data_IF_159939879282
#
_entry.id   IF_159939879282
#
_cell.length_a   1.000
_cell.length_b   1.000
_cell.length_c   1.000
_cell.angle_alpha   90.00
_cell.angle_beta   90.00
_cell.angle_gamma   90.00
#
_symmetry.space_group_name_H-M   'P 1'
#
loop_
_entity.id
_entity.type
_entity.pdbx_description
1 polymer ?
#
# COMPACT_ATOMS: atom_id res chain seq x y z
N UNK A 1 -4.46 42.15 -38.89
CA UNK A 1 -4.48 42.05 -37.27
C UNK A 1 -5.46 41.49 -37.21
N UNK A 2 -5.97 40.30 -36.84
CA UNK A 2 -6.67 39.75 -35.36
C UNK A 2 -6.25 39.09 -34.55
N UNK A 3 -5.86 39.07 -33.35
CA UNK A 3 -5.21 38.21 -32.24
C UNK A 3 -6.42 37.11 -31.73
N UNK A 4 -5.95 36.43 -30.91
CA UNK A 4 -6.51 36.21 -29.44
C UNK A 4 -7.63 34.77 -30.25
N UNK A 5 -7.01 33.50 -30.68
CA UNK A 5 -7.60 32.16 -30.02
C UNK A 5 -6.52 31.02 -29.60
N UNK A 6 -5.82 31.83 -28.55
CA UNK A 6 -4.97 30.34 -28.04
C UNK A 6 -5.04 30.60 -27.29
N UNK A 7 -6.30 30.47 -26.63
CA UNK A 7 -6.50 30.15 -25.20
C UNK A 7 -6.72 28.50 -25.06
N UNK A 8 -5.92 28.42 -23.92
CA UNK A 8 -5.64 27.70 -22.58
C UNK A 8 -6.42 26.41 -22.99
N UNK A 9 -5.47 25.31 -23.25
CA UNK A 9 -5.88 23.60 -23.51
C UNK A 9 -4.60 22.93 -22.27
N UNK A 10 -4.47 23.79 -21.54
CA UNK A 10 -3.37 23.08 -20.35
C UNK A 10 -3.50 23.38 -18.82
N UNK A 11 -4.70 22.60 -18.90
CA UNK A 11 -5.23 22.16 -17.46
C UNK A 11 -6.06 20.54 -17.67
N UNK A 12 -5.62 19.87 -18.20
CA UNK A 12 -5.80 18.30 -17.96
C UNK A 12 -4.73 17.58 -17.09
N UNK A 13 -4.28 17.84 -16.28
CA UNK A 13 -3.15 16.64 -15.68
C UNK A 13 -4.11 16.93 -13.97
N UNK A 14 -5.04 17.08 -14.19
CA UNK A 14 -6.00 16.11 -12.29
C UNK A 14 -5.66 14.80 -12.64
N UNK A 15 -4.38 14.28 -11.84
CA UNK A 15 -3.89 13.04 -11.69
C UNK A 15 -4.57 12.21 -11.01
N UNK A 16 -5.44 11.47 -11.76
CA UNK A 16 -6.39 10.03 -11.12
C UNK A 16 -5.39 9.29 -10.21
N UNK A 17 -4.79 9.85 -9.34
CA UNK A 17 -4.17 8.95 -8.28
C UNK A 17 -5.09 8.54 -7.06
N UNK A 18 -6.12 7.76 -7.47
CA UNK A 18 -6.89 7.10 -6.55
C UNK A 18 -7.54 5.97 -7.36
N UNK A 19 -7.74 5.33 -8.14
CA UNK A 19 -8.30 4.50 -8.79
C UNK A 19 -8.70 3.49 -7.24
N UNK A 20 -9.66 3.23 -6.32
CA UNK A 20 -9.65 2.55 -5.85
C UNK A 20 -9.85 1.26 -5.58
N UNK A 21 -9.11 0.50 -5.57
CA UNK A 21 -8.42 -0.71 -5.59
C UNK A 21 -9.43 -1.50 -5.21
N UNK A 22 -10.33 -2.92 -5.65
CA UNK A 22 -11.06 -3.20 -4.49
C UNK A 22 -10.35 -3.87 -3.34
N UNK A 23 -9.01 -3.87 -3.21
CA UNK A 23 -8.21 -4.99 -2.63
C UNK A 23 -8.30 -4.04 -0.72
N UNK A 24 -8.89 -4.69 -0.33
CA UNK A 24 -9.81 -4.00 1.23
C UNK A 24 -7.84 -4.93 2.25
N UNK A 25 -7.03 -3.47 2.38
CA UNK A 25 -5.47 -4.41 2.95
C UNK A 25 -6.44 -4.33 4.81
N UNK A 26 -4.96 -5.14 5.23
CA UNK A 26 -5.05 -6.03 6.82
C UNK A 26 -3.92 -5.41 7.26
N UNK A 27 -3.60 -6.17 8.73
CA UNK A 27 -2.52 -5.88 9.23
C UNK A 27 -2.02 -6.91 10.03
N UNK A 28 -1.12 -7.98 10.08
CA UNK A 28 -0.83 -8.99 10.82
C UNK A 28 0.68 -8.53 11.64
N UNK A 29 0.67 -8.48 13.12
CA UNK A 29 2.02 -9.07 13.42
C UNK A 29 3.02 -7.48 12.80
N UNK A 30 1.90 -6.28 12.89
CA UNK A 30 2.71 -4.52 12.16
C UNK A 30 2.99 -5.11 10.73
N UNK A 31 2.81 -5.93 10.31
CA UNK A 31 2.88 -5.60 8.69
C UNK A 31 1.75 -5.85 7.49
N UNK A 32 1.31 -5.21 6.80
CA UNK A 32 0.72 -4.77 5.80
C UNK A 32 0.52 -6.13 4.88
N UNK A 33 -0.63 -6.67 4.92
CA UNK A 33 -1.06 -7.83 3.65
C UNK A 33 -2.97 -7.17 3.28
N UNK A 34 -2.92 -8.08 2.93
CA UNK A 34 -4.66 -8.15 2.29
C UNK A 34 -5.66 -9.13 3.27
N UNK A 35 -6.71 -8.81 3.48
CA UNK A 35 -8.18 -9.41 3.97
C UNK A 35 -7.99 -10.68 2.99
N UNK A 36 -7.92 -10.75 1.91
CA UNK A 36 -8.08 -12.04 1.18
C UNK A 36 -6.78 -13.04 1.11
N UNK A 37 -5.90 -12.56 1.45
CA UNK A 37 -4.48 -13.18 1.84
C UNK A 37 -4.62 -13.63 3.05
N UNK A 38 -4.98 -13.13 3.97
CA UNK A 38 -4.84 -13.50 5.47
C UNK A 38 -6.07 -14.82 5.44
N UNK A 39 -7.26 -14.38 4.60
CA UNK A 39 -8.47 -15.15 4.55
C UNK A 39 -8.02 -16.64 4.11
N UNK A 40 -7.19 -16.98 3.20
CA UNK A 40 -6.88 -17.97 2.39
C UNK A 40 -5.73 -18.32 3.42
N UNK A 41 -5.64 -18.01 4.31
CA UNK A 41 -4.60 -18.51 5.83
C UNK A 41 -5.38 -18.66 6.60
N UNK A 42 -6.89 -18.99 6.98
CA UNK A 42 -7.42 -19.26 8.04
C UNK A 42 -7.28 -20.05 9.08
N UNK A 43 -6.08 -21.04 8.54
CA UNK A 43 -5.68 -22.38 9.32
C UNK A 43 -5.20 -22.26 10.25
N UNK A 44 -4.31 -21.04 10.15
CA UNK A 44 -2.79 -20.38 10.82
C UNK A 44 -3.36 -18.91 11.74
N UNK A 45 -4.15 -18.21 10.70
CA UNK A 45 -4.68 -16.85 10.86
C UNK A 45 -5.90 -16.30 11.59
N UNK A 46 -6.19 -15.82 12.94
CA UNK A 46 -7.22 -15.29 12.88
C UNK A 46 -7.42 -13.66 13.43
N UNK A 47 -8.68 -13.36 12.75
CA UNK A 47 -8.92 -12.13 13.34
C UNK A 47 -9.71 -12.06 14.58
N UNK A 48 -8.58 -10.58 14.94
CA UNK A 48 -8.17 -9.63 16.29
C UNK A 48 -9.58 -8.73 16.35
N UNK A 49 -9.43 -7.85 15.18
CA UNK A 49 -10.26 -6.59 15.22
C UNK A 49 -10.57 -5.78 14.56
N UNK A 50 -11.46 -5.33 13.73
CA UNK A 50 -11.73 -4.69 12.66
C UNK A 50 -11.48 -3.39 13.12
N UNK A 51 -11.32 -2.17 12.29
CA UNK A 51 -10.76 -0.85 12.74
C UNK A 51 -11.98 0.01 11.63
N UNK A 52 -13.30 0.45 11.86
CA UNK A 52 -14.15 1.27 11.06
C UNK A 52 -13.89 2.07 10.61
N UNK A 53 -12.58 2.96 11.45
CA UNK A 53 -12.41 4.58 10.91
C UNK A 53 -10.93 4.85 11.39
N UNK A 54 -10.20 5.62 10.54
CA UNK A 54 -8.49 5.75 11.19
C UNK A 54 -8.34 6.12 12.42
N UNK A 55 -9.70 7.06 13.51
CA UNK A 55 -9.69 7.34 14.63
C UNK A 55 -9.61 6.82 15.31
N UNK A 56 -10.21 5.21 15.14
CA UNK A 56 -10.11 3.68 16.11
C UNK A 56 -8.83 3.09 16.13
N UNK A 57 -8.19 3.69 15.20
CA UNK A 57 -6.59 2.86 15.18
C UNK A 57 -5.46 2.89 16.54
N UNK A 58 -5.32 1.55 16.91
CA UNK A 58 -4.13 1.86 17.71
C UNK A 58 -3.31 2.42 17.34
N UNK A 59 -2.09 2.54 18.53
CA UNK A 59 -1.17 3.99 18.03
C UNK A 59 0.19 3.29 16.61
N UNK A 60 0.32 2.20 17.36
CA UNK A 60 0.99 1.65 16.16
C UNK A 60 0.75 1.40 14.63
N UNK A 61 -0.40 1.30 14.67
CA UNK A 61 -1.00 1.60 13.03
C UNK A 61 -1.68 2.90 12.44
N UNK A 62 -1.59 4.14 13.52
CA UNK A 62 -2.32 5.45 13.55
C UNK A 62 -1.02 5.96 12.16
N UNK A 63 -0.10 5.30 12.28
CA UNK A 63 1.21 6.04 10.46
C UNK A 63 0.64 4.94 9.27
N UNK A 64 -0.01 4.21 9.61
CA UNK A 64 -0.85 3.75 7.96
C UNK A 64 -2.24 4.52 7.48
N UNK A 65 -2.81 5.22 8.75
CA UNK A 65 -4.08 6.07 8.13
C UNK A 65 -4.76 6.81 7.14
N UNK A 66 -3.40 7.19 6.65
CA UNK A 66 -3.77 7.89 5.11
C UNK A 66 -4.08 6.69 4.59
N UNK A 67 -3.98 5.20 4.64
CA UNK A 67 -3.80 4.24 3.29
C UNK A 67 -5.26 3.43 3.79
N UNK A 68 -5.44 3.44 5.07
CA UNK A 68 -6.73 2.87 5.59
C UNK A 68 -8.13 3.65 5.33
N UNK A 69 -8.43 4.21 4.50
CA UNK A 69 -9.58 4.95 4.24
C UNK A 69 -10.90 3.97 4.23
N UNK A 70 -11.32 2.50 4.26
CA UNK A 70 -12.13 1.81 4.52
C UNK A 70 -11.97 1.10 5.76
N UNK A 71 -11.57 1.69 6.53
CA UNK A 71 -10.69 1.04 7.42
C UNK A 71 -9.87 -0.24 7.26
N UNK A 72 -9.55 -1.16 8.35
CA UNK A 72 -8.84 -2.15 8.26
C UNK A 72 -9.26 -3.52 9.14
N UNK A 73 -8.57 -4.18 9.03
CA UNK A 73 -9.23 -5.50 9.87
C UNK A 73 -7.56 -5.79 10.60
N UNK A 74 -7.44 -5.85 11.58
CA UNK A 74 -6.04 -7.17 12.21
C UNK A 74 -6.38 -8.13 12.66
N UNK A 75 -5.51 -8.73 12.03
CA UNK A 75 -5.56 -10.60 12.17
C UNK A 75 -4.23 -10.70 13.10
N UNK A 76 -4.37 -12.16 13.80
CA UNK A 76 -3.02 -12.20 14.54
C UNK A 76 -2.90 -13.96 14.17
N UNK A 77 -1.66 -14.30 14.33
CA UNK A 77 -1.60 -15.76 13.95
C UNK A 77 -2.14 -16.36 15.32
N UNK A 78 -2.68 -18.00 15.36
CA UNK A 78 -2.88 -18.55 16.00
C UNK A 78 -2.71 -18.93 17.52
N UNK A 79 -0.94 -18.82 16.74
CA UNK A 79 -0.27 -19.74 17.78
C UNK A 79 0.84 -18.86 18.06
N UNK A 80 0.78 -17.33 17.93
CA UNK A 80 1.57 -16.30 18.02
C UNK A 80 2.94 -16.29 17.31
N UNK A 81 3.04 -17.07 16.70
CA UNK A 81 4.57 -17.25 15.65
C UNK A 81 3.88 -16.69 14.59
N UNK A 82 4.75 -15.77 13.87
CA UNK A 82 4.57 -14.93 12.09
C UNK A 82 5.39 -16.27 11.72
N UNK A 83 4.54 -17.11 10.76
CA UNK A 83 5.19 -18.05 9.53
C UNK A 83 5.15 -17.84 8.47
N UNK A 84 5.10 -15.95 8.19
CA UNK A 84 4.76 -15.55 6.56
C UNK A 84 6.53 -14.68 6.20
N UNK A 85 6.63 -14.72 5.45
CA UNK A 85 7.91 -13.46 4.91
C UNK A 85 7.81 -12.19 4.95
N UNK A 86 8.40 -11.35 5.52
CA UNK A 86 7.66 -10.12 5.97
C UNK A 86 9.33 -9.13 4.95
N UNK A 87 9.14 -8.14 4.63
CA UNK A 87 10.13 -7.43 3.87
C UNK A 87 9.77 -5.97 3.95
N UNK A 88 10.49 -4.69 3.98
CA UNK A 88 10.39 -3.53 4.67
C UNK A 88 9.95 -2.97 2.88
N UNK A 89 9.67 -1.88 2.73
CA UNK A 89 9.50 -1.06 1.41
C UNK A 89 11.01 -0.68 0.94
N UNK A 90 11.69 -0.22 2.00
CA UNK A 90 13.16 0.46 2.18
C UNK A 90 13.98 -0.62 1.48
N UNK A 91 13.73 -2.12 1.72
CA UNK A 91 14.70 -3.01 1.28
C UNK A 91 14.10 -3.48 -0.21
N UNK A 92 12.71 -3.62 -0.13
CA UNK A 92 12.26 -3.80 -1.32
C UNK A 92 12.77 -2.72 -2.90
N UNK A 93 12.60 -1.64 -2.41
CA UNK A 93 13.25 -0.66 -3.43
C UNK A 93 14.35 -0.72 -3.64
N UNK A 94 15.63 -1.49 -2.66
CA UNK A 94 17.29 -1.69 -2.82
C UNK A 94 16.98 -2.68 -3.62
N UNK A 95 16.40 -4.10 -3.74
CA UNK A 95 16.07 -5.13 -4.38
C UNK A 95 16.01 -4.56 -6.20
N UNK A 96 15.31 -3.45 -6.27
CA UNK A 96 15.04 -2.83 -7.58
C UNK A 96 15.79 -1.90 -7.88
N UNK A 97 17.25 -1.24 -7.38
CA UNK A 97 18.51 -0.44 -7.31
C UNK A 97 17.18 1.01 -7.51
N UNK A 98 16.61 1.59 -6.42
CA UNK A 98 15.68 2.38 -5.70
C UNK A 98 16.42 2.74 -4.79
N UNK A 99 16.03 4.05 -4.34
CA UNK A 99 16.72 4.51 -3.37
C UNK A 99 15.98 4.29 -2.17
N UNK A 100 16.14 3.96 -0.92
CA UNK A 100 15.34 3.07 -0.10
C UNK A 100 14.26 3.90 0.45
N UNK A 101 14.62 5.18 0.69
CA UNK A 101 13.86 6.67 1.52
C UNK A 101 12.30 6.55 -0.06
N UNK A 102 12.75 5.91 -1.24
CA UNK A 102 11.81 6.59 -2.13
C UNK A 102 10.19 6.31 -2.25
N UNK A 103 9.11 6.89 -2.09
CA UNK A 103 7.99 6.16 -1.58
C UNK A 103 7.57 5.35 -2.66
N UNK A 104 6.48 3.88 -1.94
CA UNK A 104 6.17 3.09 -2.75
C UNK A 104 4.50 3.33 -2.78
N UNK A 105 4.15 2.64 -4.04
CA UNK A 105 2.97 2.91 -4.57
C UNK A 105 2.07 1.43 -3.81
N UNK A 106 1.23 0.88 -3.29
CA UNK A 106 0.55 -0.19 -2.70
C UNK A 106 -1.03 -0.10 -3.48
N UNK A 107 -1.70 -0.53 -4.53
CA UNK A 107 -2.82 -0.83 -4.63
C UNK A 107 -3.47 0.76 -4.94
N UNK A 108 -2.34 0.89 -5.58
CA UNK A 108 -2.58 2.82 -6.18
C UNK A 108 -2.53 3.67 -4.81
N UNK A 109 -1.89 3.53 -3.51
CA UNK A 109 -1.99 4.09 -1.99
C UNK A 109 -0.41 4.64 -2.34
N UNK A 110 0.17 5.53 -1.95
CA UNK A 110 1.08 6.30 -1.78
C UNK A 110 1.32 5.85 -0.11
N UNK A 111 2.62 4.82 0.49
CA UNK A 111 3.13 4.67 1.30
C UNK A 111 4.79 5.51 1.55
N UNK A 112 4.71 6.15 2.41
CA UNK A 112 5.83 7.32 2.42
C UNK A 112 7.06 6.92 3.62
N UNK A 113 6.26 6.33 4.27
CA UNK A 113 7.05 5.65 5.49
C UNK A 113 7.96 4.19 4.69
N UNK A 114 8.96 4.25 4.03
CA UNK A 114 9.73 2.63 3.74
C UNK A 114 10.04 2.01 4.81
N UNK A 115 9.74 2.00 6.40
CA UNK A 115 10.18 1.44 7.17
C UNK A 115 8.69 -0.09 7.47
N UNK A 116 8.08 0.71 6.76
CA UNK A 116 6.78 -0.20 6.71
C UNK A 116 7.12 -1.80 5.74
N UNK A 117 6.88 -2.61 7.21
CA UNK A 117 6.59 -4.09 6.56
C UNK A 117 5.63 -4.48 5.90
N UNK A 118 5.63 -5.37 4.70
CA UNK A 118 4.89 -6.16 3.85
C UNK A 118 4.97 -7.20 3.98
N UNK A 119 4.09 -8.38 3.48
CA UNK A 119 3.98 -9.39 3.70
C UNK A 119 4.62 -9.81 1.97
N UNK A 120 5.32 -10.99 1.90
CA UNK A 120 5.97 -11.00 0.28
C UNK A 120 4.91 -11.47 -0.41
N UNK A 121 3.42 -12.19 0.03
CA UNK A 121 2.85 -12.74 -1.05
C UNK A 121 1.90 -11.56 -1.13
N UNK A 122 1.48 -10.52 -0.63
CA UNK A 122 0.75 -9.13 -1.20
C UNK A 122 1.94 -8.28 -2.20
N UNK A 123 2.97 -9.05 -2.63
CA UNK A 123 3.58 -8.51 -3.98
C UNK A 123 3.46 -9.10 -5.21
N UNK A 124 1.92 -9.66 -5.28
CA UNK A 124 1.30 -10.33 -6.31
C UNK A 124 2.05 -9.75 -8.09
N UNK A 125 2.61 -8.14 -8.21
CA UNK A 125 2.99 -7.52 -9.32
C UNK A 125 3.70 -6.46 -9.03
N UNK A 126 5.12 -6.27 -9.29
CA UNK A 126 6.02 -5.31 -9.09
C UNK A 126 6.43 -4.77 -10.29
N UNK A 127 5.99 -3.13 -10.29
CA UNK A 127 6.45 -2.75 -11.66
C UNK A 127 7.25 -1.40 -11.25
N UNK A 128 8.43 -1.34 -11.63
CA UNK A 128 9.18 0.11 -11.28
C UNK A 128 8.81 0.80 -12.67
N UNK A 129 8.25 2.14 -12.44
CA UNK A 129 8.03 3.35 -13.44
C UNK A 129 8.50 4.44 -13.09
N UNK A 130 8.79 5.33 -14.17
CA UNK A 130 8.89 6.82 -13.74
C UNK A 130 8.08 7.09 -13.18
N UNK A 131 7.99 7.72 -11.76
CA UNK A 131 6.81 9.01 -11.11
C UNK A 131 7.38 9.82 -10.97
N UNK A 132 6.93 11.26 -11.43
CA UNK A 132 7.87 12.80 -11.63
C UNK A 132 9.20 12.38 -11.51
N UNK A 133 9.81 12.08 -12.59
CA UNK A 133 10.86 12.38 -13.03
C UNK A 133 11.77 11.32 -11.91
N UNK A 134 11.13 10.47 -10.97
CA UNK A 134 11.79 9.33 -10.29
C UNK A 134 11.44 8.22 -10.16
N UNK A 135 12.42 7.02 -10.55
CA UNK A 135 12.10 5.64 -10.51
C UNK A 135 11.65 4.95 -9.31
N UNK A 136 10.23 4.58 -9.47
CA UNK A 136 9.21 4.56 -8.19
C UNK A 136 8.40 3.12 -8.50
N UNK A 137 8.37 2.32 -7.48
CA UNK A 137 7.46 1.19 -7.12
C UNK A 137 6.24 1.27 -6.80
N UNK A 138 5.64 0.34 -7.94
CA UNK A 138 4.41 0.02 -8.25
C UNK A 138 3.83 -1.44 -7.82
N UNK A 139 2.97 -1.71 -6.69
CA UNK A 139 2.52 -2.79 -6.43
C UNK A 139 1.26 -3.36 -6.16
N UNK A 140 0.87 -4.36 -7.25
CA UNK A 140 -0.55 -4.57 -7.11
C UNK A 140 -0.10 -6.31 -6.14
N UNK A 141 -1.35 -6.43 -5.28
CA UNK A 141 -1.96 -7.68 -4.79
C UNK A 141 -3.10 -8.37 -5.19
N UNK A 142 -4.02 -7.77 -6.54
CA UNK A 142 -3.81 -8.68 -7.70
C UNK A 142 -3.33 -9.34 -8.50
N UNK A 143 -3.44 -10.70 -8.91
CA UNK A 143 -2.79 -10.86 -10.06
C UNK A 143 -3.52 -11.63 -11.01
#
# INVERSE_FOLDING_TARGET
MKKLLYSFLILSSATLFAQSSAVKFAVADNAIGTVDMFNARKSVMQVLKVYNSAASLPQNLKKYSSVFTKGVTEYKFKNGQNVLDRISLADLNAQHNIPGDTPVFIEGHEFTDTSTLVYGELLAKVESKDHNGKKTLFISASR
#
